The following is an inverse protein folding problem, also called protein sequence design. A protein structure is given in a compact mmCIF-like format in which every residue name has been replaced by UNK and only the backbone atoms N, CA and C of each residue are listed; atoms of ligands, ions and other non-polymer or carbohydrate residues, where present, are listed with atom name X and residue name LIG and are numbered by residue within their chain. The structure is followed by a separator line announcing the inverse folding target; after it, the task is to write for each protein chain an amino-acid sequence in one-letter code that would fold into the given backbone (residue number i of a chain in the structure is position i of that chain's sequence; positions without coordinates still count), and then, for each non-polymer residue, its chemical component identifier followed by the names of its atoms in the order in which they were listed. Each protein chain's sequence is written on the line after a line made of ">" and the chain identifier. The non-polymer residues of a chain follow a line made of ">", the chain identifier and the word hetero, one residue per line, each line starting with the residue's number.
data_IF_303382589160
#
_entry.id   IF_303382589160
#
_cell.length_a   1.000
_cell.length_b   1.000
_cell.length_c   1.000
_cell.angle_alpha   90.00
_cell.angle_beta   90.00
_cell.angle_gamma   90.00
#
_symmetry.space_group_name_H-M   'P 1'
#
loop_
_entity.id
_entity.type
_entity.pdbx_description
1 polymer ?
#
# COMPACT_ATOMS: atom_id res chain seq x y z
N UNK A 1 -8.61 15.43 -20.26
CA UNK A 1 -8.12 14.30 -20.51
C UNK A 1 -6.90 13.42 -19.93
N UNK A 2 -6.66 13.76 -18.69
CA UNK A 2 -5.58 13.33 -18.51
C UNK A 2 -5.15 11.81 -19.23
N UNK A 3 -3.98 11.62 -19.79
CA UNK A 3 -3.05 9.90 -20.43
C UNK A 3 -2.95 9.79 -18.92
N UNK A 4 -3.49 9.18 -17.68
CA UNK A 4 -2.50 8.58 -16.92
C UNK A 4 -1.65 7.81 -17.32
N UNK A 5 -0.18 7.42 -16.58
CA UNK A 5 0.25 6.90 -16.32
C UNK A 5 0.40 5.17 -17.18
N UNK A 6 0.74 4.75 -18.30
CA UNK A 6 0.49 3.83 -19.21
C UNK A 6 1.47 2.32 -18.69
N UNK A 7 1.61 2.27 -17.46
CA UNK A 7 2.57 1.56 -16.76
C UNK A 7 1.60 0.21 -16.62
N UNK A 8 2.06 -1.47 -16.85
CA UNK A 8 1.38 -2.67 -16.51
C UNK A 8 0.84 -2.53 -14.96
N UNK A 9 -0.33 -3.09 -14.74
CA UNK A 9 -0.89 -3.25 -13.95
C UNK A 9 -0.32 -4.57 -13.23
N UNK A 10 -0.08 -4.59 -11.57
CA UNK A 10 -0.06 -5.79 -11.21
C UNK A 10 -1.57 -6.70 -11.08
N UNK A 11 -1.30 -7.94 -11.36
CA UNK A 11 -2.33 -8.99 -11.11
C UNK A 11 -1.48 -10.08 -9.96
N UNK A 12 -2.59 -9.60 -8.67
CA UNK A 12 -2.32 -9.84 -7.48
C UNK A 12 -2.61 -11.78 -7.35
N UNK A 13 -3.34 -12.58 -8.38
CA UNK A 13 -3.51 -13.60 -8.66
C UNK A 13 -2.80 -14.30 -9.04
N UNK A 14 -0.88 -13.80 -9.10
CA UNK A 14 -0.04 -14.78 -10.02
C UNK A 14 1.00 -14.63 -8.66
N UNK A 15 0.92 -14.25 -7.23
CA UNK A 15 1.76 -14.11 -6.55
C UNK A 15 1.23 -14.66 -4.84
N UNK A 16 2.38 -15.08 -4.44
CA UNK A 16 2.00 -15.31 -3.19
C UNK A 16 1.74 -14.62 -2.25
N UNK A 17 1.05 -14.75 -1.04
CA UNK A 17 1.17 -13.70 0.63
C UNK A 17 2.13 -12.96 0.82
N UNK A 18 3.52 -13.97 0.76
CA UNK A 18 4.50 -13.12 0.72
C UNK A 18 4.72 -12.47 -0.32
N UNK A 19 5.09 -12.84 -1.38
CA UNK A 19 5.24 -11.59 -2.68
C UNK A 19 4.37 -10.58 -2.21
N UNK A 20 3.16 -10.57 -2.34
CA UNK A 20 2.28 -9.65 -2.15
C UNK A 20 2.68 -8.55 -0.96
N UNK A 21 3.40 -8.84 0.13
CA UNK A 21 3.72 -8.65 1.43
C UNK A 21 4.51 -7.69 1.32
N UNK A 22 6.09 -8.23 0.52
CA UNK A 22 6.64 -7.65 -0.17
C UNK A 22 6.54 -6.79 -1.08
N UNK A 23 6.02 -6.43 -1.83
CA UNK A 23 5.42 -5.60 -2.76
C UNK A 23 5.03 -4.35 -2.38
N UNK A 24 3.76 -4.34 -1.58
CA UNK A 24 3.39 -3.31 -0.74
C UNK A 24 4.15 -2.97 -0.17
N UNK A 25 5.16 -3.25 0.37
CA UNK A 25 6.63 -2.46 1.18
C UNK A 25 7.42 -1.54 0.27
N UNK A 26 7.54 -2.61 -0.85
CA UNK A 26 8.51 -1.76 -2.05
C UNK A 26 7.43 -0.62 -2.29
N UNK A 27 6.39 -0.50 -2.58
CA UNK A 27 5.28 0.18 -3.69
C UNK A 27 5.57 1.78 -2.13
N UNK A 28 5.19 0.88 -0.98
CA UNK A 28 4.66 2.13 0.29
C UNK A 28 6.38 3.04 0.34
N UNK A 29 7.50 2.11 -0.03
CA UNK A 29 8.93 2.96 -0.04
C UNK A 29 9.27 3.96 -0.92
N UNK A 30 8.50 3.29 -2.20
CA UNK A 30 8.90 4.37 -3.28
C UNK A 30 7.56 5.25 -3.12
N UNK A 31 6.33 5.25 -2.70
CA UNK A 31 5.35 6.07 -2.99
C UNK A 31 6.11 7.63 -1.86
N UNK A 32 6.69 6.91 -0.36
CA UNK A 32 7.08 8.11 0.35
C UNK A 32 8.03 8.67 -0.38
N UNK A 33 9.21 8.22 -1.01
CA UNK A 33 10.02 8.27 -1.98
C UNK A 33 9.71 9.62 -3.32
N UNK A 34 8.80 9.29 -3.55
CA UNK A 34 7.62 10.12 -4.15
C UNK A 34 7.43 11.43 -4.13
N UNK A 35 6.92 10.58 -2.69
CA UNK A 35 6.37 12.17 -2.30
C UNK A 35 7.31 12.98 -1.41
N UNK A 36 8.17 12.66 -1.40
CA UNK A 36 9.67 13.49 -0.92
C UNK A 36 10.37 14.49 -2.09
N UNK A 37 10.24 14.00 -3.17
CA UNK A 37 11.14 14.33 -4.70
C UNK A 37 9.74 15.62 -5.11
N UNK A 38 8.11 15.03 -4.89
CA UNK A 38 7.47 16.06 -5.24
C UNK A 38 7.06 17.19 -4.14
N UNK A 39 7.34 17.37 -3.25
CA UNK A 39 7.82 18.36 -2.18
C UNK A 39 9.09 19.55 -2.57
N UNK A 40 10.17 18.53 -2.64
CA UNK A 40 11.40 19.34 -2.89
C UNK A 40 11.34 20.09 -4.32
N UNK A 41 10.62 19.26 -5.50
CA UNK A 41 10.06 19.77 -6.68
C UNK A 41 9.12 21.20 -6.85
N UNK A 42 8.53 20.87 -5.62
CA UNK A 42 7.52 22.14 -5.72
C UNK A 42 8.14 23.38 -5.14
N UNK A 43 9.17 23.17 -4.28
CA UNK A 43 9.92 24.07 -3.33
C UNK A 43 10.89 24.84 -4.36
N UNK A 44 11.59 24.28 -5.44
CA UNK A 44 12.26 24.62 -6.16
C UNK A 44 11.84 25.28 -7.26
N UNK A 45 10.44 24.87 -8.08
CA UNK A 45 10.30 25.62 -9.04
C UNK A 45 8.83 26.16 -9.08
N UNK A 46 8.34 26.74 -7.40
CA UNK A 46 6.99 27.67 -7.31
C UNK A 46 6.11 26.45 -8.36
N UNK A 47 6.13 25.27 -8.13
CA UNK A 47 5.01 24.17 -9.08
C UNK A 47 4.34 24.29 -10.22
N UNK A 48 3.98 23.43 -10.79
CA UNK A 48 3.14 23.49 -12.53
C UNK A 48 4.12 23.27 -13.68
N UNK A 49 5.36 21.90 -12.92
CA UNK A 49 6.17 21.28 -13.75
C UNK A 49 5.82 20.30 -14.45
N UNK A 50 6.27 19.70 -15.93
CA UNK A 50 6.10 18.44 -16.13
C UNK A 50 6.58 17.76 -15.07
N UNK A 51 7.39 17.76 -14.25
CA UNK A 51 8.44 17.41 -13.32
C UNK A 51 7.25 16.97 -12.21
N UNK A 52 6.22 17.51 -11.84
CA UNK A 52 5.50 17.83 -10.64
C UNK A 52 4.22 16.59 -11.27
N UNK A 53 3.93 17.30 -12.26
CA UNK A 53 2.34 16.12 -12.88
C UNK A 53 3.17 14.88 -13.22
N UNK A 54 4.13 14.63 -13.86
CA UNK A 54 4.68 13.24 -13.63
C UNK A 54 4.51 12.48 -12.15
N UNK A 55 5.34 13.41 -11.22
CA UNK A 55 5.38 12.67 -9.63
C UNK A 55 3.70 12.38 -9.14
N UNK A 56 3.10 12.85 -9.38
CA UNK A 56 1.13 13.36 -8.99
C UNK A 56 0.77 12.00 -9.66
N UNK A 57 1.19 11.69 -11.13
CA UNK A 57 0.34 10.89 -12.09
C UNK A 57 1.35 9.50 -10.93
N UNK A 58 2.76 9.23 -10.80
CA UNK A 58 3.24 8.59 -10.04
C UNK A 58 2.47 8.04 -8.64
N UNK A 59 2.42 8.71 -7.89
CA UNK A 59 1.55 8.65 -6.87
C UNK A 59 0.03 8.27 -6.95
N UNK A 60 -0.67 8.97 -7.99
CA UNK A 60 -1.89 7.90 -8.31
C UNK A 60 -1.87 6.25 -8.79
N UNK A 61 -0.96 5.99 -9.37
CA UNK A 61 -0.40 4.66 -10.03
C UNK A 61 -0.33 3.62 -8.92
N UNK A 62 0.78 4.66 -7.93
CA UNK A 62 1.46 3.34 -6.85
C UNK A 62 0.27 3.28 -6.02
N UNK A 63 -0.21 4.46 -5.66
CA UNK A 63 -2.03 4.21 -4.89
C UNK A 63 -2.70 3.32 -5.03
N UNK A 64 -2.75 3.00 -6.33
CA UNK A 64 -3.98 2.18 -7.04
C UNK A 64 -3.16 0.75 -6.92
N UNK A 65 -2.23 1.15 -7.40
CA UNK A 65 -1.28 -0.55 -7.33
C UNK A 65 -1.40 -1.37 -5.48
N UNK A 66 -1.23 -0.07 -4.75
CA UNK A 66 -1.24 -0.45 -3.44
C UNK A 66 -2.68 -1.31 -2.79
N UNK A 67 -3.65 -0.24 -3.16
CA UNK A 67 -5.09 -0.69 -2.99
C UNK A 67 -5.45 -2.52 -3.50
N UNK A 68 -4.85 -2.60 -4.92
CA UNK A 68 -4.75 -3.81 -5.40
C UNK A 68 -4.13 -4.92 -4.19
N UNK A 69 -3.53 -5.02 -4.02
CA UNK A 69 -2.50 -5.45 -3.52
C UNK A 69 -2.99 -5.96 -1.92
N UNK A 70 -4.06 -4.52 -0.85
CA UNK A 70 -4.50 -4.78 0.31
C UNK A 70 -5.75 -5.41 0.25
N UNK A 71 -6.79 -5.32 -0.87
CA UNK A 71 -8.19 -5.60 -1.56
C UNK A 71 -7.23 -7.60 -1.44
N UNK A 72 -6.35 -7.89 -2.57
CA UNK A 72 -5.72 -9.44 -2.57
C UNK A 72 -5.24 -9.80 -1.41
N UNK A 73 -5.03 -9.24 0.03
CA UNK A 73 -4.80 -9.38 1.06
C UNK A 73 -5.41 -9.49 2.05
N UNK A 74 -6.80 -9.05 1.85
CA UNK A 74 -7.92 -9.03 2.92
C UNK A 74 -8.84 -10.67 1.84
N UNK A 75 -8.57 -11.00 1.34
CA UNK A 75 -9.60 -11.74 0.95
C UNK A 75 -8.93 -13.29 1.13
N UNK A 76 -7.42 -13.14 1.44
CA UNK A 76 -7.03 -14.01 1.49
C UNK A 76 -6.90 -14.80 2.88
N UNK A 77 -7.82 -16.32 3.26
CA UNK A 77 -7.84 -17.00 4.23
C UNK A 77 -6.32 -17.84 4.58
N UNK A 78 -5.09 -16.95 5.36
CA UNK A 78 -4.09 -18.04 5.39
C UNK A 78 -4.30 -18.61 6.51
N UNK A 79 -3.73 -20.33 6.65
CA UNK A 79 -3.34 -20.45 7.94
C UNK A 79 -2.66 -20.00 9.13
N UNK A 80 -2.82 -20.27 9.90
CA UNK A 80 -2.00 -19.66 11.31
C UNK A 80 -0.60 -19.90 11.33
N UNK A 81 0.42 -18.67 11.34
CA UNK A 81 1.02 -18.90 10.84
C UNK A 81 2.13 -17.11 10.73
N UNK A 82 3.56 -17.21 10.84
CA UNK A 82 4.04 -16.06 10.16
C UNK A 82 3.54 -15.31 8.66
N UNK A 83 3.16 -15.89 7.81
CA UNK A 83 2.73 -15.31 6.72
C UNK A 83 1.03 -14.57 6.88
N UNK A 84 0.63 -15.08 7.98
CA UNK A 84 -0.77 -14.39 8.31
C UNK A 84 -0.74 -13.48 9.37
N UNK A 85 0.59 -13.32 9.68
CA UNK A 85 0.58 -11.84 10.62
C UNK A 85 1.25 -10.62 10.01
N UNK A 86 2.33 -11.25 8.54
CA UNK A 86 2.54 -10.55 8.28
C UNK A 86 1.23 -9.54 7.23
N UNK A 87 0.37 -10.56 6.55
CA UNK A 87 -0.94 -10.04 5.93
C UNK A 87 -1.40 -9.33 6.59
N UNK A 88 -1.80 -9.53 8.07
CA UNK A 88 -2.65 -9.11 8.95
C UNK A 88 -2.22 -7.44 9.20
N UNK A 89 -0.59 -7.46 9.55
CA UNK A 89 -0.04 -6.27 10.18
C UNK A 89 -0.18 -4.61 9.11
N UNK A 90 0.12 -5.44 7.41
CA UNK A 90 -0.18 -5.08 6.36
C UNK A 90 -1.25 -4.37 6.53
N UNK A 91 -2.33 -5.16 5.83
CA UNK A 91 -4.00 -4.76 6.23
C UNK A 91 -4.17 -3.81 7.25
N UNK A 92 -3.97 -3.58 8.74
CA UNK A 92 -3.94 -2.69 9.44
C UNK A 92 -3.51 -1.70 9.23
N UNK A 93 -2.23 -1.88 8.75
CA UNK A 93 -1.19 -0.66 8.42
C UNK A 93 -1.86 -0.05 7.22
N UNK A 94 -2.61 -0.08 6.73
CA UNK A 94 -3.40 0.20 5.41
C UNK A 94 -4.75 0.73 5.99
N UNK A 95 -5.69 0.18 6.62
CA UNK A 95 -6.84 0.87 7.24
C UNK A 95 -6.24 2.02 8.21
N UNK A 96 -5.32 1.97 9.09
CA UNK A 96 -4.68 3.26 9.69
C UNK A 96 -4.34 4.24 8.71
N UNK A 97 -3.44 4.07 7.47
CA UNK A 97 -3.90 5.00 6.55
C UNK A 97 -4.94 5.80 5.67
N UNK A 98 -6.15 4.88 5.69
CA UNK A 98 -7.23 5.00 5.17
C UNK A 98 -8.06 6.36 6.51
N UNK A 99 -7.41 6.06 7.75
CA UNK A 99 -8.20 6.33 8.69
C UNK A 99 -9.57 5.74 8.98
N UNK A 100 -9.61 4.50 8.40
CA UNK A 100 -10.88 3.42 7.89
C UNK A 100 -10.32 2.01 8.63
N UNK A 101 -10.89 2.05 10.05
CA UNK A 101 -10.68 0.54 10.43
C UNK A 101 -12.15 -0.37 10.26
N UNK A 102 -11.37 -1.49 9.42
CA UNK A 102 -12.59 -2.60 8.93
C UNK A 102 -13.35 -3.42 10.29
N UNK A 103 -14.17 -4.21 10.79
CA UNK A 103 -14.54 -4.42 11.53
C UNK A 103 -13.95 -5.83 11.59
N UNK A 104 -13.71 -6.35 10.50
CA UNK A 104 -13.51 -7.97 9.89
C UNK A 104 -11.90 -7.49 10.23
N UNK A 105 -11.39 -6.76 9.60
CA UNK A 105 -10.07 -6.61 10.47
C UNK A 105 -9.81 -6.82 11.76
N UNK A 106 -10.42 -5.93 12.67
CA UNK A 106 -10.48 -6.19 13.98
C UNK A 106 -10.37 -7.27 14.69
N UNK A 107 -11.20 -8.14 14.25
CA UNK A 107 -11.81 -9.17 14.91
C UNK A 107 -10.62 -10.20 14.69
N UNK A 108 -10.00 -10.07 13.34
CA UNK A 108 -8.79 -10.63 13.09
C UNK A 108 -7.77 -10.46 14.11
N UNK A 109 -7.24 -9.12 14.17
CA UNK A 109 -6.89 -8.56 15.05
C UNK A 109 -6.74 -9.41 16.82
N UNK A 110 -8.01 -8.97 16.86
CA UNK A 110 -8.31 -9.49 18.89
C UNK A 110 -8.12 -11.07 19.16
N UNK A 111 -8.28 -11.96 17.30
CA UNK A 111 -7.71 -13.36 17.86
C UNK A 111 -6.32 -14.19 17.31
N UNK A 112 -5.35 -12.81 17.07
CA UNK A 112 -4.39 -12.68 16.54
C UNK A 112 -3.14 -12.77 17.97
N UNK A 113 -2.11 -13.35 17.58
CA UNK A 113 -0.76 -13.19 18.37
C UNK A 113 -0.29 -12.02 18.48
N UNK A 114 -0.85 -10.91 17.91
CA UNK A 114 0.22 -9.54 17.32
C UNK A 114 -0.80 -8.92 18.26
N UNK A 115 -2.03 -8.90 18.90
CA UNK A 115 -2.62 -8.13 19.59
C UNK A 115 -2.10 -8.18 20.76
N UNK A 116 -1.41 -9.33 21.55
CA UNK A 116 -0.53 -9.22 22.95
C UNK A 116 0.91 -8.43 22.55
N UNK A 117 1.07 -8.25 21.41
CA UNK A 117 3.02 -7.86 21.16
C UNK A 117 3.38 -6.24 21.25
N UNK A 118 1.42 -5.93 21.29
CA UNK A 118 1.22 -4.38 20.76
C UNK A 118 1.54 -3.68 21.92
N UNK A 119 0.89 -4.19 23.37
CA UNK A 119 0.87 -4.38 24.81
C UNK A 119 2.38 -4.08 25.22
#
# INVERSE_FOLDING_TARGET
>A
MGHGMQAPRLNPSRFSTKDLCRLYRVIDNVEETTNMAHQYVRHLEKGGTPTTKYLEELQEFLGGERCVIVDALRDRADPAGPDEQSRLSIVIQFDAWCEEFHKETLDQLAASPLAKEAI
#
